data_IF_696983221209
#
_entry.id   IF_696983221209
#
_cell.length_a   1.000
_cell.length_b   1.000
_cell.length_c   1.000
_cell.angle_alpha   90.00
_cell.angle_beta   90.00
_cell.angle_gamma   90.00
#
_symmetry.space_group_name_H-M   'P 1'
#
loop_
_entity.id
_entity.type
_entity.pdbx_description
1 polymer ?
#
# COMPACT_ATOMS: atom_id res chain seq x y z
N UNK A 1 9.01 -59.85 -32.23
CA UNK A 1 10.68 -58.38 -32.41
C UNK A 1 9.84 -57.42 -31.61
N UNK A 2 10.74 -56.76 -30.60
CA UNK A 2 10.23 -55.50 -29.99
C UNK A 2 9.42 -54.57 -30.08
N UNK A 3 7.69 -54.48 -29.47
CA UNK A 3 8.48 -53.43 -27.59
C UNK A 3 8.46 -52.40 -28.60
N UNK A 4 7.51 -50.98 -28.21
CA UNK A 4 7.34 -50.14 -28.37
C UNK A 4 6.76 -49.30 -27.26
N UNK A 5 7.03 -48.75 -26.51
CA UNK A 5 6.49 -47.88 -24.82
C UNK A 5 7.25 -46.54 -25.00
N UNK A 6 5.98 -45.74 -25.75
CA UNK A 6 5.77 -44.32 -25.73
C UNK A 6 5.82 -43.99 -24.48
N UNK A 7 6.81 -43.42 -23.40
CA UNK A 7 6.48 -42.93 -22.07
C UNK A 7 5.67 -41.76 -21.97
N UNK A 8 4.92 -41.78 -21.23
CA UNK A 8 4.44 -39.63 -20.77
C UNK A 8 6.24 -39.36 -20.21
N UNK A 9 6.27 -38.23 -20.91
CA UNK A 9 7.37 -37.86 -19.59
C UNK A 9 6.01 -36.04 -19.01
N UNK A 10 5.90 -36.62 -17.95
CA UNK A 10 5.01 -35.30 -17.33
C UNK A 10 6.33 -34.30 -16.84
N UNK A 11 6.59 -33.44 -17.16
CA UNK A 11 7.34 -31.88 -16.41
C UNK A 11 6.42 -31.42 -15.64
N UNK A 12 7.02 -31.67 -14.62
CA UNK A 12 6.33 -31.02 -13.37
C UNK A 12 7.00 -29.60 -12.86
N UNK A 13 6.77 -28.75 -14.03
CA UNK A 13 7.23 -27.21 -14.10
C UNK A 13 6.98 -27.13 -12.33
N UNK A 14 7.77 -27.21 -11.41
CA UNK A 14 7.95 -26.51 -10.10
C UNK A 14 8.31 -24.90 -10.36
N UNK A 15 6.83 -24.52 -10.38
CA UNK A 15 7.37 -22.85 -9.73
C UNK A 15 7.97 -22.20 -9.00
N UNK A 16 8.68 -22.01 -8.75
CA UNK A 16 9.37 -21.59 -7.55
C UNK A 16 8.95 -19.98 -7.93
N UNK A 17 8.12 -20.07 -6.82
CA UNK A 17 7.57 -18.55 -6.44
C UNK A 17 8.17 -17.96 -5.61
N UNK A 18 9.46 -17.24 -6.01
CA UNK A 18 10.16 -16.29 -5.26
C UNK A 18 8.97 -15.56 -4.00
N UNK A 19 9.26 -15.87 -3.03
CA UNK A 19 8.54 -14.89 -1.81
C UNK A 19 8.82 -13.53 -2.71
N UNK A 20 7.81 -12.89 -3.05
CA UNK A 20 8.08 -11.38 -3.00
C UNK A 20 8.25 -11.12 -1.74
N UNK A 21 9.63 -10.52 -1.47
CA UNK A 21 9.87 -9.87 -0.48
C UNK A 21 9.00 -9.05 0.25
N UNK A 22 8.59 -10.04 1.46
CA UNK A 22 7.76 -8.51 2.80
C UNK A 22 8.62 -7.54 2.78
N UNK A 23 8.29 -6.26 1.91
CA UNK A 23 9.15 -5.05 2.06
C UNK A 23 8.43 -4.64 3.76
N UNK A 24 9.40 -4.53 4.18
CA UNK A 24 9.18 -4.52 5.78
C UNK A 24 8.34 -3.42 5.77
N UNK A 25 7.39 -3.58 6.56
CA UNK A 25 6.05 -2.32 6.54
C UNK A 25 6.49 -1.59 8.37
N UNK A 26 7.46 -2.39 8.51
CA UNK A 26 7.93 -1.30 10.23
C UNK A 26 8.87 -0.10 9.87
N UNK A 27 8.99 0.01 8.60
CA UNK A 27 9.30 1.48 8.04
C UNK A 27 8.14 2.37 7.85
N UNK A 28 7.17 1.86 7.86
CA UNK A 28 5.94 3.06 8.08
C UNK A 28 5.86 3.17 9.75
N UNK A 29 6.10 2.72 11.08
CA UNK A 29 5.62 2.65 12.27
C UNK A 29 6.26 4.63 12.37
N UNK A 30 5.49 5.02 13.12
CA UNK A 30 5.42 6.30 13.62
C UNK A 30 5.48 7.21 12.44
N UNK A 31 5.51 6.73 10.91
CA UNK A 31 4.88 7.86 9.75
C UNK A 31 3.60 8.66 10.47
N UNK A 32 3.17 9.64 9.05
CA UNK A 32 1.72 10.02 9.21
C UNK A 32 0.86 10.05 8.32
N UNK A 33 -0.69 9.58 8.30
CA UNK A 33 -1.34 9.12 7.28
C UNK A 33 -2.66 9.49 7.37
N UNK A 34 -3.01 9.97 6.31
CA UNK A 34 -4.81 9.93 5.79
C UNK A 34 -5.43 9.31 4.70
N UNK A 35 -6.44 9.09 4.73
CA UNK A 35 -7.56 8.30 3.86
C UNK A 35 -7.49 9.32 2.55
N UNK A 36 -6.89 9.28 1.56
CA UNK A 36 -7.10 10.23 0.46
C UNK A 36 -8.31 10.39 -0.21
N UNK A 37 -9.55 8.88 -0.11
CA UNK A 37 -10.64 9.25 -0.65
C UNK A 37 -11.48 9.66 0.37
N UNK A 38 -11.42 9.98 1.69
CA UNK A 38 -12.29 10.36 2.63
C UNK A 38 -12.08 12.39 2.66
N UNK A 39 -13.28 12.86 3.08
CA UNK A 39 -13.21 14.47 2.73
C UNK A 39 -12.46 15.11 3.85
N UNK A 40 -11.10 15.64 3.20
CA UNK A 40 -9.89 15.64 3.62
C UNK A 40 -10.42 16.90 4.77
N UNK A 41 -11.03 17.91 4.84
CA UNK A 41 -11.82 18.98 5.80
C UNK A 41 -12.14 17.96 7.02
N UNK A 42 -12.67 16.73 7.16
CA UNK A 42 -13.28 15.98 8.01
C UNK A 42 -12.86 15.41 9.08
N UNK A 43 -11.12 14.72 8.63
CA UNK A 43 -10.31 14.25 8.84
C UNK A 43 -9.06 14.51 9.52
N UNK A 44 -8.28 13.94 10.25
CA UNK A 44 -6.85 14.56 11.00
C UNK A 44 -5.83 13.40 10.02
N UNK A 45 -4.53 14.34 9.95
CA UNK A 45 -3.29 13.13 10.02
C UNK A 45 -3.13 12.02 11.37
N UNK A 46 -3.20 10.76 11.24
CA UNK A 46 -2.93 10.03 12.36
C UNK A 46 -1.62 9.29 12.21
N UNK A 47 -0.91 8.77 13.11
CA UNK A 47 0.00 8.32 13.42
C UNK A 47 -0.11 6.75 13.04
N UNK A 48 0.74 6.43 12.19
CA UNK A 48 0.97 4.70 11.43
C UNK A 48 1.31 3.98 12.90
N UNK A 49 0.82 3.48 14.06
CA UNK A 49 0.79 2.55 14.91
C UNK A 49 0.04 1.34 14.87
N UNK A 50 -0.30 0.68 15.97
CA UNK A 50 -1.03 0.41 16.53
C UNK A 50 -1.92 -0.68 15.71
N UNK A 51 -3.32 -0.13 15.78
CA UNK A 51 -4.18 -1.26 15.04
C UNK A 51 -4.27 -0.54 12.96
N UNK A 52 -3.76 0.24 13.35
CA UNK A 52 -3.12 0.84 11.38
C UNK A 52 -2.31 0.12 10.96
N UNK A 53 -1.23 -0.09 11.62
CA UNK A 53 0.16 -0.29 11.09
C UNK A 53 -0.74 -2.03 11.43
N UNK A 54 -0.98 -2.50 11.90
CA UNK A 54 -1.66 -4.00 12.04
C UNK A 54 -2.26 -4.10 11.06
N UNK A 55 -3.58 -3.35 10.18
CA UNK A 55 -3.95 -3.10 9.13
C UNK A 55 -3.23 -3.06 7.86
N UNK A 56 -2.14 -2.49 7.83
CA UNK A 56 -1.25 -2.13 6.51
C UNK A 56 -0.43 -3.59 6.52
N UNK A 57 0.12 -4.12 7.64
CA UNK A 57 0.51 -5.74 7.81
C UNK A 57 -0.12 -6.58 7.08
N UNK A 58 -1.51 -6.71 7.48
CA UNK A 58 -2.21 -7.60 6.88
C UNK A 58 -2.64 -7.98 5.06
N UNK A 59 -3.03 -9.31 4.75
CA UNK A 59 -3.43 -8.85 3.41
C UNK A 59 -4.68 -8.24 2.57
N UNK A 60 -5.41 -7.42 3.79
CA UNK A 60 -5.97 -6.54 3.50
C UNK A 60 -5.90 -4.98 2.70
N UNK A 61 -4.47 -5.24 2.67
CA UNK A 61 -3.80 -4.18 2.44
C UNK A 61 -3.02 -4.43 1.62
N UNK A 62 -2.22 -3.29 0.51
CA UNK A 62 -1.45 -3.40 -0.29
C UNK A 62 -0.35 -2.23 -0.61
N UNK A 63 0.52 -2.18 0.05
CA UNK A 63 1.48 -0.67 0.58
C UNK A 63 2.66 -0.30 -1.11
N UNK A 64 2.77 0.43 -1.34
CA UNK A 64 4.07 1.22 -2.36
C UNK A 64 5.14 1.60 -1.36
N UNK A 65 6.36 1.10 -0.41
CA UNK A 65 7.03 1.75 -0.35
C UNK A 65 8.14 2.71 -0.94
N UNK A 66 7.46 3.18 -2.22
CA UNK A 66 8.33 4.05 -2.80
C UNK A 66 7.74 5.23 -2.64
N UNK A 67 8.29 5.91 -2.44
CA UNK A 67 8.12 7.21 -2.13
C UNK A 67 7.90 8.09 -3.28
N UNK A 68 6.56 8.72 -3.65
CA UNK A 68 6.03 9.59 -4.90
C UNK A 68 6.12 10.57 -4.43
N UNK A 69 6.54 11.88 -5.42
CA UNK A 69 6.31 12.98 -5.22
C UNK A 69 5.21 14.07 -5.95
N UNK A 70 4.66 12.97 -6.23
CA UNK A 70 3.29 13.83 -7.07
C UNK A 70 2.09 14.38 -6.87
N UNK A 71 2.04 14.53 -5.23
CA UNK A 71 0.82 14.63 -4.27
C UNK A 71 1.07 15.87 -4.46
N UNK A 72 -0.45 16.64 -4.32
CA UNK A 72 -1.02 18.03 -4.44
C UNK A 72 -0.18 19.23 -3.97
N UNK A 73 0.55 18.59 -2.75
CA UNK A 73 1.67 19.59 -2.09
C UNK A 73 2.75 19.14 -2.62
N UNK A 74 3.22 18.32 -3.67
CA UNK A 74 4.69 18.04 -4.07
C UNK A 74 5.21 17.48 -2.80
N UNK A 75 4.86 16.85 -1.81
CA UNK A 75 5.47 16.30 -0.65
C UNK A 75 5.52 15.13 -1.27
N UNK A 76 6.39 14.38 -0.86
CA UNK A 76 6.70 12.39 -0.81
C UNK A 76 6.10 11.93 0.07
N UNK A 77 5.68 10.84 -0.78
CA UNK A 77 4.21 10.17 0.44
C UNK A 77 4.43 8.66 -0.17
N UNK A 78 4.44 7.39 0.83
CA UNK A 78 4.02 6.23 0.22
C UNK A 78 2.47 5.80 0.30
N UNK A 79 2.22 4.86 -0.39
CA UNK A 79 0.68 4.38 -0.23
C UNK A 79 0.27 3.13 0.14
N UNK A 80 -0.58 3.22 0.97
CA UNK A 80 -1.19 1.98 1.49
C UNK A 80 -2.91 2.11 0.88
N UNK A 81 -2.84 0.68 -0.35
CA UNK A 81 -4.65 1.32 -0.77
C UNK A 81 -4.98 -0.45 -0.20
N UNK A 82 -6.15 -0.44 -0.20
CA UNK A 82 -7.41 -1.75 0.73
C UNK A 82 -7.71 -2.79 -0.69
N UNK A 83 -6.94 -3.91 -0.05
CA UNK A 83 -7.39 -4.61 -1.87
C UNK A 83 -8.69 -5.26 -1.59
N UNK A 84 -9.59 -5.09 -0.86
CA UNK A 84 -10.89 -5.75 -0.94
C UNK A 84 -12.27 -4.24 -0.44
N UNK A 85 -13.30 -4.04 -1.29
CA UNK A 85 -14.44 -3.50 -0.62
C UNK A 85 -14.87 -2.80 -1.85
N UNK A 86 -15.82 -2.65 -1.35
CA UNK A 86 -16.90 -1.42 -2.31
C UNK A 86 -16.27 -0.27 -2.51
N UNK A 87 -16.01 0.70 -1.71
CA UNK A 87 -15.07 1.94 -1.83
C UNK A 87 -13.81 1.78 -0.69
N UNK A 88 -12.72 1.34 -1.56
CA UNK A 88 -11.33 0.50 -0.98
C UNK A 88 -10.60 2.05 -0.12
N UNK A 89 -10.11 1.81 0.65
CA UNK A 89 -9.01 2.77 1.20
C UNK A 89 -7.89 3.31 0.40
N UNK A 90 -7.72 4.38 0.59
CA UNK A 90 -6.25 4.78 0.14
C UNK A 90 -5.59 5.90 0.73
N UNK A 91 -4.42 5.03 1.40
CA UNK A 91 -3.52 6.07 2.74
C UNK A 91 -2.57 6.76 2.13
N UNK A 92 -2.15 7.93 2.02
CA UNK A 92 -1.47 8.11 2.04
C UNK A 92 -0.39 8.67 3.11
N UNK A 93 0.89 7.83 3.34
CA UNK A 93 1.91 8.05 4.21
C UNK A 93 2.84 9.36 4.41
N UNK A 94 3.16 9.91 4.89
CA UNK A 94 4.08 10.67 5.06
C UNK A 94 4.99 10.92 6.29
N UNK A 95 6.83 10.81 5.78
CA UNK A 95 7.55 11.37 7.13
C UNK A 95 6.99 11.81 8.32
N UNK A 96 6.33 13.03 7.99
CA UNK A 96 6.03 13.91 9.12
C UNK A 96 4.48 14.28 9.10
N UNK A 97 4.64 14.53 10.31
CA UNK A 97 3.18 15.11 10.81
C UNK A 97 2.88 16.32 9.90
N UNK A 98 3.93 17.36 9.80
CA UNK A 98 3.43 18.88 8.89
C UNK A 98 3.83 18.55 7.36
N UNK A 99 3.99 17.41 7.16
CA UNK A 99 3.89 16.84 5.38
C UNK A 99 2.13 16.59 5.07
N UNK A 100 1.89 15.55 6.42
CA UNK A 100 0.59 15.06 5.92
C UNK A 100 -0.26 16.27 6.17
N UNK A 101 0.08 17.34 7.22
CA UNK A 101 -1.30 17.99 6.98
C UNK A 101 -0.97 19.26 6.44
N UNK A 102 0.36 19.79 5.84
CA UNK A 102 -0.27 20.37 4.60
C UNK A 102 -0.84 19.78 3.37
N UNK A 103 -0.45 18.63 3.07
CA UNK A 103 -1.13 17.96 2.12
C UNK A 103 -2.71 17.41 2.39
N UNK A 104 -3.50 17.25 3.00
CA UNK A 104 -4.67 16.98 3.33
C UNK A 104 -5.13 18.62 3.31
N UNK A 105 -4.10 19.94 3.63
CA UNK A 105 -5.01 20.70 3.69
C UNK A 105 -5.15 21.53 2.25
N UNK A 106 -4.07 21.12 1.61
CA UNK A 106 -3.86 21.33 0.12
C UNK A 106 -4.96 20.97 -0.99
N UNK A 107 -5.31 19.41 -0.57
CA UNK A 107 -6.45 18.89 -1.03
C UNK A 107 -7.64 19.05 -0.71
N UNK A 108 -8.18 19.72 0.90
CA UNK A 108 -9.20 20.62 1.38
C UNK A 108 -9.44 21.85 0.17
N UNK A 109 -8.04 22.74 0.23
CA UNK A 109 -8.25 24.03 -0.73
C UNK A 109 -8.50 23.88 -2.28
N UNK A 110 -8.01 22.83 -3.18
CA UNK A 110 -8.40 22.22 -4.06
C UNK A 110 -9.90 21.81 -4.42
N UNK A 111 -10.44 21.49 -3.26
CA UNK A 111 -12.17 20.83 -3.51
C UNK A 111 -11.62 19.13 -3.99
N UNK A 112 -10.54 18.45 -3.37
CA UNK A 112 -10.48 16.77 -3.43
C UNK A 112 -11.36 16.35 -2.53
N UNK A 113 -12.71 16.33 -2.43
CA UNK A 113 -13.33 15.27 -1.52
C UNK A 113 -14.95 14.77 -1.83
#
# INVERSE_FOLDING_TARGET
MLRNRSGLVAVTLFLLSSPAGADDLDVLQGKFAFNWHANPGRQKCVKVAGPLLTSFKSTGYRCDLTAQSNTSSGASARTCTEVKGQNPKEYLVFDTLRACERERKTQESNGEG
#
